data_IF_280646548999
#
_entry.id   IF_280646548999
#
_cell.length_a   1.000
_cell.length_b   1.000
_cell.length_c   1.000
_cell.angle_alpha   90.00
_cell.angle_beta   90.00
_cell.angle_gamma   90.00
#
_symmetry.space_group_name_H-M   'P 1'
#
loop_
_entity.id
_entity.type
_entity.pdbx_description
1 polymer ?
#
# COMPACT_ATOMS: atom_id res chain seq x y z
N UNK A 1 -0.95 17.54 2.32
CA UNK A 1 -1.01 15.92 1.77
C UNK A 1 0.08 16.06 0.22
N UNK A 2 -0.71 16.74 -0.74
CA UNK A 2 0.08 17.05 -2.14
C UNK A 2 1.98 17.09 -2.02
N UNK A 3 2.22 18.09 -1.05
CA UNK A 3 3.71 18.35 -1.04
C UNK A 3 4.27 17.32 -0.14
N UNK A 4 3.82 16.57 0.80
CA UNK A 4 4.06 14.91 1.20
C UNK A 4 4.39 14.18 0.57
N UNK A 5 3.29 13.78 0.05
CA UNK A 5 3.11 12.94 -1.50
C UNK A 5 4.43 12.89 -2.13
N UNK A 6 5.05 14.54 -3.23
CA UNK A 6 5.93 14.39 -3.78
C UNK A 6 6.95 14.59 -2.99
N UNK A 7 7.02 15.09 -1.85
CA UNK A 7 8.61 14.52 -0.99
C UNK A 7 8.78 12.80 -1.46
N UNK A 8 7.65 11.99 -0.61
CA UNK A 8 8.07 10.63 -1.03
C UNK A 8 8.09 10.09 -1.83
N UNK A 9 7.59 10.96 -3.31
CA UNK A 9 7.89 10.28 -4.59
C UNK A 9 9.62 10.64 -4.76
N UNK A 10 10.12 11.14 -3.99
CA UNK A 10 11.24 11.84 -4.37
C UNK A 10 12.56 11.24 -3.49
N UNK A 11 12.30 11.02 -2.29
CA UNK A 11 13.16 10.74 -1.08
C UNK A 11 13.13 9.31 -0.74
N UNK A 12 11.46 8.43 -0.95
CA UNK A 12 10.94 7.54 -0.25
C UNK A 12 10.69 8.05 1.11
N UNK A 13 10.30 6.66 1.22
CA UNK A 13 9.64 6.55 2.50
C UNK A 13 10.66 7.22 4.01
N UNK A 14 10.52 7.62 5.27
CA UNK A 14 11.36 7.48 6.15
C UNK A 14 12.18 6.46 6.50
N UNK A 15 13.34 6.35 6.55
CA UNK A 15 13.90 5.44 7.56
C UNK A 15 14.60 5.44 8.81
N UNK A 16 14.55 4.93 9.95
CA UNK A 16 13.22 3.95 10.00
C UNK A 16 11.89 4.64 9.81
N UNK A 17 10.79 3.50 9.78
CA UNK A 17 9.56 4.19 9.33
C UNK A 17 8.84 4.22 10.72
N UNK A 18 8.02 5.94 10.24
CA UNK A 18 7.45 5.98 11.71
C UNK A 18 6.80 4.85 12.63
N UNK A 19 6.78 4.69 13.92
CA UNK A 19 6.48 3.60 14.66
C UNK A 19 4.98 4.78 15.62
N UNK A 20 5.36 6.39 15.68
CA UNK A 20 4.41 7.01 15.74
C UNK A 20 3.85 8.13 15.21
N UNK A 21 2.99 8.62 16.11
CA UNK A 21 2.40 10.31 15.30
C UNK A 21 3.37 10.99 16.18
N UNK A 22 3.97 12.15 14.88
CA UNK A 22 4.93 13.56 15.63
C UNK A 22 3.55 14.32 16.31
N UNK A 23 4.09 15.11 17.37
CA UNK A 23 3.58 16.00 17.84
C UNK A 23 2.77 17.22 17.18
N UNK A 24 1.49 17.17 17.04
CA UNK A 24 0.85 18.10 16.02
C UNK A 24 0.52 17.46 14.54
N UNK A 25 1.28 16.64 14.32
CA UNK A 25 0.76 15.94 12.96
C UNK A 25 -0.44 14.71 13.14
N UNK A 26 -1.43 14.81 11.93
CA UNK A 26 -2.47 13.73 12.54
C UNK A 26 -2.65 12.93 11.26
N UNK A 27 -1.28 13.31 10.90
CA UNK A 27 -0.80 11.72 9.70
C UNK A 27 0.31 11.26 9.72
N UNK A 28 0.48 10.00 9.17
CA UNK A 28 1.11 9.29 9.11
C UNK A 28 1.73 8.37 7.89
N UNK A 29 3.16 8.56 7.08
CA UNK A 29 3.08 8.00 5.49
C UNK A 29 3.38 6.10 6.23
N UNK A 30 2.67 5.26 5.83
CA UNK A 30 2.49 4.28 6.19
C UNK A 30 3.07 3.22 5.26
N UNK A 31 3.13 4.00 3.53
CA UNK A 31 3.59 2.82 2.26
C UNK A 31 3.76 3.50 1.10
N UNK A 32 4.52 3.09 0.27
CA UNK A 32 5.28 3.88 -1.02
C UNK A 32 5.45 3.02 -1.69
N UNK A 33 4.79 2.28 -3.13
CA UNK A 33 5.73 1.62 -4.33
C UNK A 33 5.34 2.71 -5.45
N UNK A 34 6.08 2.08 -6.14
CA UNK A 34 6.53 2.85 -7.35
C UNK A 34 6.58 1.64 -8.28
N UNK A 35 5.71 1.51 -9.62
CA UNK A 35 5.93 0.35 -10.95
C UNK A 35 6.04 1.44 -12.12
N UNK A 36 7.43 1.30 -12.36
CA UNK A 36 7.96 2.20 -14.16
C UNK A 36 7.36 3.56 -13.68
N UNK A 37 6.32 4.02 -14.27
CA UNK A 37 5.26 5.44 -14.40
C UNK A 37 4.32 5.74 -13.48
N UNK A 38 3.85 4.21 -12.87
CA UNK A 38 2.65 4.62 -11.81
C UNK A 38 3.37 4.29 -10.33
N UNK A 39 2.87 5.61 -8.87
CA UNK A 39 2.98 5.21 -8.15
C UNK A 39 1.76 5.40 -7.06
N UNK A 40 1.99 4.93 -6.07
CA UNK A 40 1.08 4.69 -4.96
C UNK A 40 1.40 5.07 -3.44
N UNK A 41 1.14 5.82 -2.46
CA UNK A 41 1.74 6.64 -1.44
C UNK A 41 0.27 6.47 -0.22
N UNK A 42 0.66 6.02 0.73
CA UNK A 42 -0.49 5.12 1.55
C UNK A 42 -0.46 6.38 2.80
N UNK A 43 -1.43 6.48 3.43
CA UNK A 43 -1.34 7.70 5.05
C UNK A 43 -2.11 7.32 6.00
N UNK A 44 -1.88 7.17 7.32
CA UNK A 44 -2.32 6.84 8.50
C UNK A 44 -3.00 8.02 8.89
N UNK A 45 -4.24 8.26 9.00
CA UNK A 45 -4.73 9.56 9.74
C UNK A 45 -5.52 9.17 10.90
N UNK A 46 -5.08 10.22 11.97
CA UNK A 46 -6.02 9.85 13.46
C UNK A 46 -6.31 11.42 13.57
N UNK A 47 -7.55 11.44 13.79
CA UNK A 47 -8.00 12.87 14.79
C UNK A 47 -8.67 12.48 15.89
N UNK A 48 -8.54 13.75 16.79
CA UNK A 48 -9.01 13.30 18.39
C UNK A 48 -9.99 12.42 17.95
N UNK A 49 -11.63 12.70 17.83
CA UNK A 49 -12.40 12.39 18.22
C UNK A 49 -13.21 11.21 17.20
N UNK A 50 -11.93 10.73 16.04
CA UNK A 50 -12.72 10.26 14.49
C UNK A 50 -11.79 8.50 15.27
N UNK A 51 -12.32 7.61 14.56
CA UNK A 51 -11.82 6.59 14.18
C UNK A 51 -10.44 6.99 12.83
N UNK A 52 -9.53 6.23 13.28
CA UNK A 52 -7.97 6.23 12.38
C UNK A 52 -8.62 5.66 11.10
N UNK A 53 -8.41 6.60 9.78
CA UNK A 53 -8.37 5.80 8.71
C UNK A 53 -7.14 5.86 7.75
N UNK A 54 -6.71 5.35 6.83
CA UNK A 54 -6.10 4.65 5.84
C UNK A 54 -6.17 5.42 4.88
N UNK A 55 -5.50 5.87 4.02
CA UNK A 55 -6.11 6.89 2.73
C UNK A 55 -4.98 6.15 1.65
N UNK A 56 -4.90 6.33 0.48
CA UNK A 56 -4.16 5.79 -0.40
C UNK A 56 -4.41 6.95 -2.11
N UNK A 57 -3.18 7.28 -2.15
CA UNK A 57 -2.92 8.18 -3.26
C UNK A 57 -2.49 8.16 -4.42
N UNK A 58 -2.92 7.95 -5.64
CA UNK A 58 -2.41 6.80 -6.73
C UNK A 58 -1.94 8.03 -7.57
N UNK A 59 -0.41 7.70 -8.46
CA UNK A 59 0.24 8.78 -9.22
C UNK A 59 0.74 8.28 -10.85
N UNK A 60 0.69 9.25 -11.48
CA UNK A 60 1.28 8.79 -12.65
C UNK A 60 2.34 9.98 -13.56
N UNK A 61 3.23 9.24 -13.91
CA UNK A 61 4.48 10.34 -14.77
C UNK A 61 4.68 10.34 -16.16
N UNK A 62 4.60 11.73 -15.97
CA UNK A 62 4.50 12.24 -17.64
C UNK A 62 5.56 13.31 -17.81
N UNK A 63 5.83 13.30 -19.06
CA UNK A 63 6.66 13.77 -18.82
C UNK A 63 7.98 14.57 -17.90
N UNK A 64 8.49 13.26 -17.47
CA UNK A 64 9.55 13.56 -16.02
C UNK A 64 8.67 14.24 -14.90
N UNK A 65 7.20 14.00 -14.79
CA UNK A 65 6.41 14.80 -13.58
C UNK A 65 5.75 13.76 -12.86
N UNK A 66 5.40 13.87 -11.75
CA UNK A 66 4.49 12.93 -11.04
C UNK A 66 3.50 14.04 -11.13
N UNK A 67 2.03 13.17 -11.52
CA UNK A 67 0.82 13.89 -11.30
C UNK A 67 -0.10 13.06 -10.27
N UNK A 68 -1.03 13.77 -9.70
CA UNK A 68 -1.82 12.75 -9.16
C UNK A 68 -2.78 12.50 -10.13
N UNK A 69 -3.55 11.34 -9.61
CA UNK A 69 -5.01 10.70 -10.53
C UNK A 69 -6.04 10.51 -9.29
N UNK A 70 -6.12 10.68 -7.76
CA UNK A 70 -6.60 10.41 -6.80
C UNK A 70 -6.19 9.95 -6.45
N UNK A 71 -7.35 9.01 -5.02
CA UNK A 71 -7.11 8.19 -4.09
C UNK A 71 -8.60 7.83 -3.49
N UNK A 72 -8.35 6.41 -2.19
CA UNK A 72 -9.34 6.25 -1.79
C UNK A 72 -8.99 6.13 -0.11
N UNK A 73 -9.86 6.01 0.69
CA UNK A 73 -9.70 5.58 2.25
C UNK A 73 -10.54 4.79 2.46
N UNK A 74 -10.15 3.85 3.70
CA UNK A 74 -10.87 3.81 4.43
C UNK A 74 -10.69 3.16 5.48
N UNK A 75 -11.66 2.06 6.66
CA UNK A 75 -10.91 2.26 7.68
C UNK A 75 -9.66 1.54 8.81
N UNK A 76 -9.10 2.36 9.19
CA UNK A 76 -7.86 1.83 9.86
C UNK A 76 -8.07 0.65 10.84
N UNK A 77 -7.43 -0.87 10.91
CA UNK A 77 -7.65 -1.76 12.04
C UNK A 77 -7.38 -0.74 13.61
N UNK A 78 -7.74 -1.59 14.45
CA UNK A 78 -7.26 -0.74 15.95
C UNK A 78 -6.51 -1.08 16.34
N UNK A 79 -5.15 -1.20 15.95
CA UNK A 79 -4.20 -0.88 16.00
C UNK A 79 -3.05 -0.89 14.72
N UNK A 80 -3.26 0.18 14.23
CA UNK A 80 -2.51 0.09 12.62
C UNK A 80 -1.51 -0.25 13.02
N UNK A 81 -0.88 0.25 13.48
CA UNK A 81 1.11 0.40 13.85
C UNK A 81 1.46 -1.24 14.24
N UNK A 82 0.61 -1.66 15.11
CA UNK A 82 1.01 -2.92 15.73
C UNK A 82 1.12 -3.80 14.74
N UNK A 83 2.38 -4.72 14.44
CA UNK A 83 2.61 -5.42 13.52
C UNK A 83 2.36 -6.86 14.44
N UNK A 84 1.57 -7.90 13.84
CA UNK A 84 0.82 -8.98 14.40
C UNK A 84 2.00 -10.24 13.45
N UNK A 85 1.78 -11.58 14.49
CA UNK A 85 2.40 -12.94 13.74
C UNK A 85 1.19 -13.00 13.08
N UNK A 86 1.71 -14.02 11.98
CA UNK A 86 1.16 -14.82 11.00
C UNK A 86 0.23 -16.03 11.99
N UNK A 87 0.48 -16.41 13.26
CA UNK A 87 -0.30 -16.81 14.08
C UNK A 87 -1.87 -16.07 14.03
N UNK A 88 -1.42 -14.67 15.05
CA UNK A 88 -2.18 -14.12 14.78
C UNK A 88 -3.74 -13.78 13.63
N UNK A 89 -2.81 -13.31 12.51
CA UNK A 89 -3.42 -13.09 11.20
C UNK A 89 -4.26 -14.15 10.55
N UNK A 90 -3.47 -15.62 10.77
CA UNK A 90 -3.74 -17.18 10.70
C UNK A 90 -3.15 -16.97 8.84
N UNK A 91 -2.30 -15.76 8.73
CA UNK A 91 -1.81 -15.85 7.42
C UNK A 91 -0.26 -15.02 7.51
N UNK A 92 0.55 -15.02 5.91
CA UNK A 92 1.38 -14.35 6.26
C UNK A 92 1.61 -12.81 5.59
N UNK A 93 0.27 -13.09 4.39
CA UNK A 93 0.30 -11.40 3.52
C UNK A 93 -1.49 -11.80 4.13
N UNK A 94 -2.15 -10.48 4.45
CA UNK A 94 -3.99 -9.97 4.18
C UNK A 94 -3.59 -8.70 3.36
N UNK A 95 -4.69 -8.92 2.02
CA UNK A 95 -4.93 -7.81 1.52
C UNK A 95 -5.87 -7.27 2.45
N UNK A 96 -6.56 -5.70 2.51
CA UNK A 96 -7.23 -5.35 3.70
C UNK A 96 -8.03 -4.56 2.80
N UNK A 97 -7.09 -3.57 2.16
CA UNK A 97 -7.59 -2.86 1.00
C UNK A 97 -7.09 -2.78 -0.73
N UNK A 98 -8.21 -2.35 -1.99
CA UNK A 98 -7.64 -2.23 -2.79
C UNK A 98 -8.24 -1.11 -3.68
N UNK A 99 -7.91 -0.37 -4.59
CA UNK A 99 -8.48 1.16 -5.06
C UNK A 99 -7.93 0.87 -6.61
N UNK A 100 -8.40 1.16 -7.48
CA UNK A 100 -8.58 1.49 -9.01
C UNK A 100 -8.71 3.06 -9.18
N UNK A 101 -7.94 3.99 -9.91
CA UNK A 101 -7.71 5.15 -10.84
C UNK A 101 -8.05 5.01 -11.82
N UNK A 102 -8.16 5.96 -12.94
CA UNK A 102 -8.41 6.65 -14.30
C UNK A 102 -7.37 7.10 -14.30
N UNK A 103 -6.36 6.58 -15.46
CA UNK A 103 -5.11 6.69 -15.62
C UNK A 103 -4.98 8.29 -16.60
N UNK A 104 -6.17 7.75 -17.41
CA UNK A 104 -6.61 8.99 -18.31
C UNK A 104 -7.78 9.96 -18.76
N UNK A 105 -8.41 10.09 -17.43
CA UNK A 105 -9.64 11.05 -17.25
C UNK A 105 -9.92 12.35 -18.29
N UNK A 106 -8.99 12.51 -18.65
CA UNK A 106 -9.15 13.79 -19.76
C UNK A 106 -9.53 13.69 -21.17
N UNK A 107 -10.06 12.14 -21.58
CA UNK A 107 -11.07 11.83 -22.66
C UNK A 107 -12.02 12.03 -22.84
N UNK A 108 -12.76 12.21 -24.34
CA UNK A 108 -13.74 13.05 -24.43
C UNK A 108 -14.83 11.40 -24.47
N UNK A 109 -13.87 10.57 -25.22
CA UNK A 109 -14.85 9.35 -25.38
C UNK A 109 -14.47 8.16 -23.75
N UNK A 110 -15.18 7.10 -23.24
CA UNK A 110 -14.97 6.15 -22.61
C UNK A 110 -14.03 5.14 -22.76
N UNK A 111 -13.82 4.83 -24.32
CA UNK A 111 -13.16 3.76 -24.78
C UNK A 111 -11.99 3.62 -24.95
N UNK A 112 -11.16 2.41 -23.65
CA UNK A 112 -9.98 2.49 -23.81
C UNK A 112 -9.01 2.79 -22.66
N UNK A 113 -9.92 3.43 -21.49
CA UNK A 113 -9.58 3.84 -20.28
C UNK A 113 -8.71 2.55 -19.95
N UNK A 114 -7.38 3.32 -19.06
CA UNK A 114 -6.26 2.70 -18.30
C UNK A 114 -6.84 3.41 -16.94
N UNK A 115 -5.90 2.01 -16.21
CA UNK A 115 -5.80 2.31 -14.73
C UNK A 115 -4.97 2.27 -14.26
N UNK A 116 -4.68 2.80 -12.89
CA UNK A 116 -3.59 2.47 -12.04
C UNK A 116 -4.43 1.79 -10.99
N UNK A 117 -3.94 0.59 -10.77
CA UNK A 117 -4.51 -0.27 -9.42
C UNK A 117 -3.54 -0.11 -8.61
N UNK A 118 -3.91 -0.24 -7.29
CA UNK A 118 -3.33 -0.66 -6.23
C UNK A 118 -4.36 -1.46 -4.91
N UNK A 119 -3.06 -1.92 -4.16
CA UNK A 119 -3.57 -3.08 -3.57
C UNK A 119 -2.91 -2.77 -1.88
N UNK A 120 -3.57 -2.80 -0.65
CA UNK A 120 -2.58 -2.25 0.27
C UNK A 120 -2.64 -3.84 1.23
N UNK A 121 -1.56 -4.26 1.76
CA UNK A 121 -1.94 -5.41 2.84
C UNK A 121 -0.48 -4.96 3.94
N UNK A 122 -1.42 -6.02 4.69
CA UNK A 122 -0.32 -6.36 5.87
C UNK A 122 0.48 -7.46 5.94
N UNK A 123 1.34 -7.50 6.47
CA UNK A 123 2.23 -8.15 6.25
C UNK A 123 2.35 -8.73 8.08
N UNK A 124 2.76 -10.11 8.07
CA UNK A 124 3.35 -10.71 9.51
C UNK A 124 4.68 -10.63 9.49
N UNK A 125 5.13 -10.69 11.08
CA UNK A 125 6.30 -10.28 11.55
C UNK A 125 7.61 -11.41 10.94
N UNK A 126 7.15 -12.12 10.84
CA UNK A 126 7.95 -13.43 9.77
C UNK A 126 8.27 -13.02 8.78
N UNK A 127 7.53 -12.07 7.98
CA UNK A 127 8.15 -11.74 6.68
C UNK A 127 9.21 -10.54 6.27
N UNK A 128 10.72 -10.54 6.24
CA UNK A 128 11.41 -9.84 5.93
C UNK A 128 11.02 -8.84 4.93
N UNK A 129 10.75 -9.40 3.73
CA UNK A 129 10.49 -8.98 2.16
C UNK A 129 9.30 -9.32 1.33
N UNK A 130 8.97 -7.94 0.68
CA UNK A 130 7.63 -8.83 -0.29
C UNK A 130 8.11 -8.48 -1.96
N UNK A 131 8.38 -9.75 -2.54
CA UNK A 131 8.19 -9.92 -4.43
C UNK A 131 7.37 -9.52 -4.75
N UNK A 132 7.27 -8.81 -5.64
CA UNK A 132 6.29 -8.08 -6.97
C UNK A 132 6.72 -8.53 -7.75
N UNK A 133 6.80 -9.56 -8.61
CA UNK A 133 7.46 -10.06 -9.94
C UNK A 133 8.57 -9.51 -9.52
N UNK A 134 9.42 -8.86 -10.17
CA UNK A 134 10.66 -8.50 -10.69
C UNK A 134 11.29 -7.76 -9.37
N UNK A 135 10.64 -6.93 -8.86
CA UNK A 135 10.63 -5.85 -7.46
C UNK A 135 10.31 -6.80 -6.19
N UNK A 136 11.42 -5.88 -5.21
CA UNK A 136 11.47 -6.21 -3.95
C UNK A 136 11.37 -5.13 -2.81
N UNK A 137 10.15 -5.33 -2.11
CA UNK A 137 9.69 -3.83 -1.64
C UNK A 137 9.97 -4.19 0.06
N UNK A 138 10.62 -3.64 1.06
CA UNK A 138 11.10 -3.89 2.37
C UNK A 138 10.27 -3.51 2.74
N UNK A 139 9.62 -4.35 4.21
CA UNK A 139 8.69 -4.55 5.08
C UNK A 139 8.58 -3.14 6.42
N UNK A 140 8.06 -1.99 6.03
CA UNK A 140 8.33 -1.55 7.62
C UNK A 140 7.84 -1.62 9.11
N UNK A 141 8.50 -1.98 9.74
CA UNK A 141 8.42 -2.32 11.17
C UNK A 141 6.65 -2.17 11.66
N UNK A 142 6.01 -1.40 11.28
CA UNK A 142 4.45 -1.73 11.69
C UNK A 142 3.69 -2.60 10.29
N UNK A 143 4.21 -3.15 9.75
CA UNK A 143 3.52 -4.44 8.51
C UNK A 143 2.64 -4.16 7.48
N UNK A 144 2.50 -2.61 7.31
CA UNK A 144 2.00 -1.87 6.43
C UNK A 144 2.84 -2.25 4.76
N UNK A 145 2.17 -2.46 3.12
CA UNK A 145 3.11 -2.39 2.15
C UNK A 145 1.72 -2.02 1.39
N UNK A 146 2.18 -1.41 -0.10
CA UNK A 146 1.17 -1.17 -0.37
C UNK A 146 1.90 -1.85 -1.81
N UNK A 147 1.24 -2.00 -2.68
CA UNK A 147 1.29 -2.39 -4.17
C UNK A 147 0.42 -1.54 -5.10
N UNK A 148 1.68 -1.01 -6.32
CA UNK A 148 0.95 -0.32 -7.26
C UNK A 148 0.82 -1.50 -8.38
N UNK A 149 0.02 -1.36 -9.55
CA UNK A 149 0.55 -1.65 -10.75
C UNK A 149 -0.65 -1.31 -12.07
N UNK A 150 0.01 -0.60 -13.37
CA UNK A 150 -0.55 -0.40 -14.38
C UNK A 150 -1.41 -1.33 -15.94
N UNK A 151 -0.77 -2.61 -15.14
CA UNK A 151 -1.40 -3.72 -15.77
C UNK A 151 -2.90 -4.24 -15.86
N UNK A 152 -3.76 -4.93 -16.48
CA UNK A 152 -5.11 -5.28 -16.73
C UNK A 152 -5.34 -6.60 -15.79
N UNK A 153 -4.02 -6.67 -15.14
CA UNK A 153 -3.58 -8.29 -14.16
C UNK A 153 -3.09 -7.52 -13.28
N UNK A 154 -2.98 -8.12 -12.26
CA UNK A 154 -3.26 -8.10 -10.52
C UNK A 154 -1.50 -8.85 -10.60
N UNK A 155 -0.51 -8.48 -10.12
CA UNK A 155 0.79 -9.24 -9.96
C UNK A 155 0.29 -10.60 -8.72
N UNK A 156 0.92 -11.24 -8.95
CA UNK A 156 1.83 -12.59 -7.49
C UNK A 156 2.23 -11.83 -6.72
N UNK A 157 2.22 -11.42 -5.44
CA UNK A 157 3.06 -11.20 -4.39
C UNK A 157 3.43 -12.47 -3.78
N UNK A 158 4.82 -12.70 -3.34
CA UNK A 158 5.30 -13.63 -2.30
C UNK A 158 5.85 -12.68 -1.09
N UNK A 159 5.63 -13.30 0.12
CA UNK A 159 6.47 -12.83 1.64
C UNK A 159 7.19 -13.70 1.57
N UNK A 160 8.48 -13.36 1.74
CA UNK A 160 9.90 -13.76 1.77
C UNK A 160 10.20 -13.66 3.53
N UNK A 161 10.78 -14.51 3.67
CA UNK A 161 11.45 -14.47 4.70
C UNK A 161 13.41 -14.07 4.86
N UNK A 162 14.01 -13.61 6.02
CA UNK A 162 14.96 -12.91 5.91
C UNK A 162 15.91 -13.70 5.35
N UNK A 163 15.71 -15.27 5.36
CA UNK A 163 16.95 -16.09 4.54
C UNK A 163 16.79 -16.07 2.81
N UNK A 164 15.43 -15.01 2.08
CA UNK A 164 14.85 -15.25 1.20
C UNK A 164 14.16 -16.53 0.82
N UNK A 165 14.12 -17.30 1.80
CA UNK A 165 12.67 -18.21 1.67
C UNK A 165 10.96 -17.75 1.38
N UNK A 166 10.68 -18.44 0.62
CA UNK A 166 8.85 -18.17 0.46
C UNK A 166 8.03 -18.72 1.46
N UNK A 167 7.56 -17.33 2.09
CA UNK A 167 6.86 -18.13 3.03
C UNK A 167 5.54 -18.41 3.07
N UNK A 168 4.88 -17.31 2.01
CA UNK A 168 3.07 -17.30 1.47
C UNK A 168 3.34 -16.33 0.37
N UNK A 169 1.88 -16.83 -0.77
CA UNK A 169 1.98 -16.02 -1.71
C UNK A 169 0.71 -16.08 -2.29
N UNK A 170 0.14 -14.32 -2.89
CA UNK A 170 -0.94 -13.77 -3.47
C UNK A 170 -1.13 -13.40 -3.97
N UNK A 171 -2.01 -13.53 -4.83
CA UNK A 171 -2.61 -13.46 -6.33
C UNK A 171 -3.55 -12.21 -6.19
N UNK A 172 -3.01 -10.85 -6.69
CA UNK A 172 -3.93 -9.58 -5.94
C UNK A 172 -5.27 -9.49 -7.05
N UNK A 173 -5.42 -10.34 -7.96
CA UNK A 173 -6.48 -10.33 -8.56
C UNK A 173 -7.93 -10.69 -8.34
N UNK A 174 -7.51 -11.74 -7.00
CA UNK A 174 -8.35 -12.32 -6.26
C UNK A 174 -8.51 -11.34 -4.92
N UNK A 175 -10.42 -11.35 -4.84
CA UNK A 175 -11.30 -10.52 -3.91
C UNK A 175 -10.37 -10.60 -2.29
N UNK A 176 -10.17 -9.63 -1.42
CA UNK A 176 -9.92 -9.89 -0.24
C UNK A 176 -10.57 -11.02 0.28
N UNK A 177 -9.74 -12.18 0.93
CA UNK A 177 -10.73 -12.97 2.04
C UNK A 177 -10.37 -12.26 3.15
N UNK A 178 -11.81 -12.56 3.72
CA UNK A 178 -11.57 -11.61 5.45
C UNK A 178 -10.76 -12.52 6.30
N UNK A 179 -10.59 -11.89 7.22
CA UNK A 179 -9.58 -12.90 8.50
C UNK A 179 -10.37 -14.08 8.94
N UNK A 180 -9.66 -15.07 9.13
CA UNK A 180 -10.72 -15.81 10.11
C UNK A 180 -10.97 -15.49 11.29
N UNK A 181 -12.59 -15.48 12.01
CA UNK A 181 -13.08 -14.91 13.57
C UNK A 181 -11.83 -15.96 14.03
N UNK A 182 -11.53 -15.48 14.95
CA UNK A 182 -10.79 -16.09 15.90
C UNK A 182 -11.70 -16.65 16.86
N UNK A 183 -12.05 -18.07 16.97
CA UNK A 183 -13.01 -18.73 17.40
C UNK A 183 -12.42 -18.91 19.68
#
# INVERSE_FOLDING_TARGET
MHEECMRLLRDGLPVPAPAAFDAGRDFLPLGLDMDGDVAVVTFLHQWSDASAFIEGWTFHRRDGEWRELGGAGGSAPADPLMRRSSGEMGRHLLKYGSGRTVRNSNRLLPWGAKFVHEARLRVSVEVARVRVGNRILDVPEHGHVVVVWGARRGPVVEALAADGSVLDAMDLDRPAVPARPQS
#
